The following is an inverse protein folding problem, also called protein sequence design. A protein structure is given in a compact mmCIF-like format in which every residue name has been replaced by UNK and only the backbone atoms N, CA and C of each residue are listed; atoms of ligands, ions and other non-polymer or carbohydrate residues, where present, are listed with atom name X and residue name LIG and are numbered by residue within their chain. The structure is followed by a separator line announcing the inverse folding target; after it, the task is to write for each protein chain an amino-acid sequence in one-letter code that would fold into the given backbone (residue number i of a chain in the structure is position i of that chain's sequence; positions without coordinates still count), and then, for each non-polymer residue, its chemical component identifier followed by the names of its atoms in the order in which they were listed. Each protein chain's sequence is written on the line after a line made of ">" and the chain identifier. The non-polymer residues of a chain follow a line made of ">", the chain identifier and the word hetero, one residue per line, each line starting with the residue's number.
data_IF_500484531558
#
_entry.id   IF_500484531558
#
_cell.length_a   1.000
_cell.length_b   1.000
_cell.length_c   1.000
_cell.angle_alpha   90.00
_cell.angle_beta   90.00
_cell.angle_gamma   90.00
#
_symmetry.space_group_name_H-M   'P 1'
#
loop_
_entity.id
_entity.type
_entity.pdbx_description
1 polymer ?
#
# COMPACT_ATOMS: atom_id res chain seq x y z
N UNK A 1 1.82 26.65 -38.26
CA UNK A 1 2.31 26.43 -36.67
C UNK A 1 3.70 25.93 -36.24
N UNK A 2 5.07 26.77 -36.29
CA UNK A 2 5.33 27.47 -35.15
C UNK A 2 5.35 27.19 -33.45
N UNK A 3 6.38 26.84 -33.10
CA UNK A 3 7.98 27.05 -33.17
C UNK A 3 8.73 25.82 -31.60
N UNK A 4 9.36 25.24 -32.23
CA UNK A 4 10.81 25.34 -32.44
C UNK A 4 11.63 26.45 -31.31
N UNK A 5 12.64 25.61 -30.26
CA UNK A 5 14.21 25.74 -29.88
C UNK A 5 15.03 24.60 -29.98
N UNK A 6 15.80 23.78 -30.29
CA UNK A 6 17.16 24.51 -30.73
C UNK A 6 17.94 23.51 -29.43
N UNK A 7 18.85 22.82 -29.64
CA UNK A 7 20.45 22.27 -29.80
C UNK A 7 21.02 22.72 -28.89
N UNK A 8 22.08 21.57 -28.55
CA UNK A 8 23.26 21.20 -29.56
C UNK A 8 23.91 20.27 -29.54
N UNK A 9 25.24 19.62 -30.35
CA UNK A 9 25.55 18.80 -30.29
C UNK A 9 27.28 19.47 -30.06
N UNK A 10 28.35 18.60 -29.66
CA UNK A 10 28.59 17.13 -29.86
C UNK A 10 29.81 17.08 -28.60
N UNK A 11 30.48 16.03 -27.98
CA UNK A 11 31.49 15.16 -27.95
C UNK A 11 32.67 15.90 -27.56
N UNK A 12 33.47 14.65 -27.10
CA UNK A 12 34.95 14.94 -26.96
C UNK A 12 35.83 15.12 -25.98
N UNK A 13 37.07 14.41 -25.52
CA UNK A 13 37.97 13.60 -24.33
C UNK A 13 38.73 14.55 -23.76
N UNK A 14 38.95 14.81 -22.96
CA UNK A 14 40.76 13.95 -22.60
C UNK A 14 40.66 14.45 -20.81
N UNK A 15 41.45 13.28 -20.45
CA UNK A 15 42.01 13.78 -18.70
C UNK A 15 43.26 14.24 -18.95
N UNK A 16 43.66 15.62 -18.90
CA UNK A 16 44.43 16.20 -18.73
C UNK A 16 45.22 16.00 -17.40
N UNK A 17 46.57 15.38 -17.13
CA UNK A 17 47.18 15.58 -15.70
C UNK A 17 48.31 16.84 -16.24
N UNK A 18 47.49 17.74 -15.06
CA UNK A 18 48.79 19.12 -14.61
C UNK A 18 49.90 18.57 -13.72
N UNK A 19 50.94 19.32 -13.41
CA UNK A 19 51.80 18.91 -12.66
C UNK A 19 51.78 19.29 -10.90
N UNK A 20 52.00 18.47 -9.84
CA UNK A 20 51.99 19.33 -8.30
C UNK A 20 52.98 20.34 -8.51
N UNK A 21 52.17 21.79 -8.07
CA UNK A 21 53.00 22.62 -7.46
C UNK A 21 52.74 22.53 -6.02
N UNK A 22 53.78 23.15 -5.37
CA UNK A 22 54.03 22.80 -4.01
C UNK A 22 53.75 24.25 -3.30
N UNK A 23 53.13 23.44 -2.28
CA UNK A 23 52.10 24.83 -1.47
C UNK A 23 52.87 25.25 -0.29
N UNK A 24 53.31 26.37 -0.16
CA UNK A 24 53.63 26.85 0.92
C UNK A 24 53.12 25.83 2.43
N UNK A 25 53.45 25.83 3.69
CA UNK A 25 53.14 25.55 4.86
C UNK A 25 52.10 26.27 5.01
N UNK A 26 51.02 25.58 5.11
CA UNK A 26 49.84 26.30 6.01
C UNK A 26 50.31 26.63 7.64
N UNK A 27 49.78 27.33 8.29
CA UNK A 27 49.55 27.26 9.78
C UNK A 27 48.53 26.01 9.80
N UNK A 28 48.54 25.21 11.02
CA UNK A 28 47.86 24.55 10.98
C UNK A 28 47.01 24.91 11.65
N UNK A 29 44.94 24.07 11.30
CA UNK A 29 44.33 24.93 12.10
C UNK A 29 43.83 24.54 13.24
N UNK A 30 44.02 25.48 14.23
CA UNK A 30 43.23 24.97 15.28
C UNK A 30 42.59 24.31 15.59
N UNK A 31 42.54 23.10 15.86
CA UNK A 31 41.41 21.98 15.68
C UNK A 31 40.24 22.61 16.42
N UNK A 32 39.04 21.94 15.79
CA UNK A 32 37.41 22.33 16.39
C UNK A 32 37.71 21.46 18.12
N UNK A 33 37.19 22.68 18.76
CA UNK A 33 37.43 21.93 20.35
C UNK A 33 36.53 20.74 20.27
N UNK A 34 36.63 20.02 21.27
CA UNK A 34 36.17 18.62 21.44
C UNK A 34 34.46 18.48 21.70
N UNK A 35 34.14 18.80 20.31
CA UNK A 35 32.31 18.30 20.67
C UNK A 35 32.13 17.18 21.66
N UNK A 36 31.82 17.07 22.61
CA UNK A 36 31.54 15.94 23.29
C UNK A 36 30.39 15.55 22.49
N UNK A 37 30.62 14.02 22.21
CA UNK A 37 29.26 13.44 21.43
C UNK A 37 27.74 12.67 22.33
N UNK A 38 27.99 13.43 23.89
CA UNK A 38 27.33 12.48 24.49
C UNK A 38 26.44 13.44 25.61
N UNK A 39 26.19 14.52 25.69
CA UNK A 39 25.25 15.36 25.89
C UNK A 39 24.67 16.39 25.12
N UNK A 40 23.41 16.12 24.28
CA UNK A 40 22.39 16.67 24.74
C UNK A 40 21.60 15.35 24.90
N UNK A 41 21.36 15.71 25.77
CA UNK A 41 19.76 14.95 26.71
C UNK A 41 18.62 15.66 26.75
N UNK A 42 18.18 15.32 25.78
CA UNK A 42 16.74 15.87 25.32
C UNK A 42 15.73 16.70 26.34
N UNK A 43 16.07 16.59 27.49
CA UNK A 43 14.96 16.95 28.99
C UNK A 43 13.95 17.99 28.50
N UNK A 44 12.93 17.15 28.21
CA UNK A 44 11.88 18.51 28.66
C UNK A 44 11.14 18.36 27.07
N UNK A 45 11.98 18.02 26.13
CA UNK A 45 11.21 17.81 24.39
C UNK A 45 9.80 17.16 24.89
N UNK A 46 8.95 17.39 24.06
CA UNK A 46 7.87 16.41 23.69
C UNK A 46 7.65 16.17 22.41
N UNK A 47 7.83 15.04 22.57
CA UNK A 47 8.00 13.56 20.91
C UNK A 47 7.13 12.98 21.42
N UNK A 48 6.18 12.65 20.52
CA UNK A 48 5.50 11.42 20.45
C UNK A 48 4.97 10.99 18.95
N UNK A 49 5.74 9.74 18.91
CA UNK A 49 5.56 9.28 16.94
C UNK A 49 4.90 8.22 17.49
N UNK A 50 3.65 8.19 16.28
CA UNK A 50 3.11 6.78 15.89
C UNK A 50 3.22 6.10 14.32
N UNK A 51 3.54 4.81 14.35
CA UNK A 51 3.52 3.93 13.17
C UNK A 51 2.11 3.16 13.01
N UNK A 52 1.52 2.91 11.63
CA UNK A 52 0.95 1.67 11.35
C UNK A 52 1.17 1.32 10.01
N UNK A 53 0.91 0.31 10.10
CA UNK A 53 1.17 -1.02 9.03
C UNK A 53 0.65 -2.69 9.08
N UNK A 54 -0.11 -2.95 7.97
CA UNK A 54 -0.48 -4.07 7.88
C UNK A 54 0.26 -5.76 7.57
N UNK A 55 1.27 -4.70 6.72
CA UNK A 55 2.00 -5.39 6.24
C UNK A 55 1.84 -5.93 4.45
N UNK A 56 1.04 -5.45 4.25
CA UNK A 56 0.11 -5.44 2.90
C UNK A 56 0.58 -4.06 2.10
N UNK A 57 0.31 -4.58 0.73
CA UNK A 57 0.17 -3.56 -0.13
C UNK A 57 -1.20 -3.54 -1.01
N UNK A 58 -2.11 -4.96 -0.94
CA UNK A 58 -3.39 -4.68 -2.06
C UNK A 58 -4.08 -6.01 -1.05
N UNK A 59 -5.23 -6.30 -0.56
CA UNK A 59 -5.98 -7.02 0.19
C UNK A 59 -7.04 -7.55 -0.50
N UNK A 60 -7.75 -8.61 -0.55
CA UNK A 60 -8.71 -9.18 -1.12
C UNK A 60 -10.26 -8.76 -0.11
N UNK A 61 -11.48 -8.74 -0.95
CA UNK A 61 -12.32 -8.82 -0.51
C UNK A 61 -12.76 -10.36 0.65
N UNK A 62 -13.12 -9.96 1.61
CA UNK A 62 -13.14 -11.30 2.69
C UNK A 62 -11.78 -11.79 3.48
N UNK A 63 -11.04 -11.30 2.58
CA UNK A 63 -9.57 -11.44 3.52
C UNK A 63 -10.00 -10.49 4.73
N UNK A 64 -8.60 -11.35 5.83
CA UNK A 64 -8.81 -10.63 7.31
C UNK A 64 -7.15 -9.72 7.26
N UNK A 65 -7.34 -8.69 7.99
CA UNK A 65 -5.78 -7.45 7.65
C UNK A 65 -6.08 -7.49 9.43
N UNK A 66 -5.04 -7.17 9.60
CA UNK A 66 -4.25 -7.71 11.05
C UNK A 66 -2.82 -5.88 11.23
N UNK A 67 -3.72 -4.51 11.47
CA UNK A 67 -3.04 -3.46 11.54
C UNK A 67 -1.99 -3.79 12.67
N UNK A 68 -0.48 -3.21 13.08
CA UNK A 68 0.14 -2.98 13.86
C UNK A 68 0.33 -1.60 13.78
N UNK A 69 -0.63 -1.26 15.03
CA UNK A 69 -0.09 0.23 15.65
C UNK A 69 0.98 0.20 17.08
N UNK A 70 2.18 0.69 16.53
CA UNK A 70 3.82 1.46 17.10
C UNK A 70 3.74 2.93 17.67
N UNK A 71 3.52 2.83 18.50
CA UNK A 71 3.59 4.36 19.74
C UNK A 71 4.68 4.37 20.56
N UNK A 72 5.68 5.42 20.15
CA UNK A 72 6.67 5.52 20.47
C UNK A 72 7.13 7.07 21.72
N UNK A 73 7.33 7.05 22.78
CA UNK A 73 8.00 8.66 23.11
C UNK A 73 9.25 9.06 23.10
N UNK A 74 9.89 9.12 21.93
CA UNK A 74 11.01 9.35 21.76
C UNK A 74 11.49 10.99 22.32
N UNK A 75 10.96 11.74 23.00
CA UNK A 75 11.19 12.94 23.67
C UNK A 75 11.35 12.77 24.91
N UNK A 76 11.81 13.75 26.07
CA UNK A 76 12.45 13.47 27.59
C UNK A 76 11.20 13.93 28.17
N UNK A 77 9.65 13.97 27.54
CA UNK A 77 8.64 14.48 28.78
C UNK A 77 7.66 13.11 28.95
N UNK A 78 7.68 12.12 30.01
CA UNK A 78 6.49 11.20 30.26
C UNK A 78 5.21 11.77 29.89
N UNK A 79 4.25 10.95 29.44
CA UNK A 79 3.01 11.12 29.29
C UNK A 79 2.61 10.03 30.33
N UNK A 80 1.31 10.43 31.34
CA UNK A 80 0.82 9.64 31.73
C UNK A 80 -0.43 8.93 31.48
N UNK A 81 -1.61 9.39 30.20
CA UNK A 81 -2.51 9.08 29.66
C UNK A 81 -2.45 9.15 28.01
N UNK A 82 -1.74 9.37 27.47
CA UNK A 82 -1.52 9.49 26.23
C UNK A 82 -2.88 8.76 24.95
N UNK A 83 -3.31 9.25 24.46
CA UNK A 83 -4.60 8.86 23.87
C UNK A 83 -3.86 8.06 22.60
N UNK A 84 -4.28 7.35 21.92
CA UNK A 84 -3.85 6.62 21.01
C UNK A 84 -5.72 6.44 20.49
N UNK A 85 -5.87 6.70 18.71
CA UNK A 85 -6.99 6.83 18.47
C UNK A 85 -6.89 6.19 16.99
N UNK A 86 -7.24 4.48 16.80
CA UNK A 86 -6.93 4.25 15.28
C UNK A 86 -8.55 4.50 14.28
N UNK A 87 -8.78 4.46 13.69
CA UNK A 87 -10.13 4.85 12.50
C UNK A 87 -9.80 3.65 11.36
N UNK A 88 -10.71 3.18 11.59
CA UNK A 88 -10.67 1.97 10.26
C UNK A 88 -10.82 2.33 9.04
N UNK A 89 -10.29 1.57 8.12
CA UNK A 89 -11.19 2.42 6.53
C UNK A 89 -12.49 1.74 6.43
N UNK A 90 -13.17 2.85 6.04
CA UNK A 90 -14.37 2.41 5.64
C UNK A 90 -15.11 1.21 4.90
N UNK A 91 -13.96 1.02 4.03
CA UNK A 91 -13.83 -0.76 3.34
C UNK A 91 -13.72 -1.89 4.47
N UNK A 92 -13.47 -1.87 5.78
CA UNK A 92 -12.98 -2.64 6.16
C UNK A 92 -14.38 -2.85 7.66
N UNK A 93 -14.57 -3.71 8.35
CA UNK A 93 -15.19 -3.94 9.72
C UNK A 93 -14.20 -4.73 10.95
N UNK A 94 -14.69 -3.94 11.73
CA UNK A 94 -13.76 -4.45 13.25
C UNK A 94 -14.41 -6.12 13.22
N UNK A 95 -12.96 -6.83 13.29
CA UNK A 95 -13.07 -7.96 14.33
C UNK A 95 -12.72 -8.52 15.54
N UNK A 96 -11.85 -7.72 15.94
CA UNK A 96 -11.24 -7.90 17.42
C UNK A 96 -10.10 -6.52 17.36
N UNK A 97 -10.10 -6.05 18.77
CA UNK A 97 -8.85 -4.91 18.93
C UNK A 97 -8.27 -5.36 20.20
N UNK A 98 -7.28 -5.52 20.59
CA UNK A 98 -6.01 -5.71 21.86
C UNK A 98 -5.81 -4.90 22.60
N UNK A 99 -5.93 -4.99 23.76
CA UNK A 99 -5.05 -3.96 24.82
C UNK A 99 -5.98 -2.85 25.72
N UNK A 100 -7.32 -3.07 26.19
CA UNK A 100 -8.20 -2.98 26.72
C UNK A 100 -8.88 -1.96 25.54
N UNK A 101 -9.14 -1.48 24.63
CA UNK A 101 -9.46 -0.51 24.01
C UNK A 101 -10.89 0.12 23.90
N UNK A 102 -11.33 1.15 24.10
CA UNK A 102 -12.48 1.71 23.51
C UNK A 102 -12.78 1.32 22.01
N UNK A 103 -14.20 1.10 22.05
CA UNK A 103 -14.39 1.01 19.99
C UNK A 103 -15.71 1.77 20.26
N UNK A 104 -15.56 2.91 19.27
CA UNK A 104 -16.83 3.60 18.91
C UNK A 104 -16.85 3.63 17.05
N UNK A 105 -17.92 3.71 16.73
CA UNK A 105 -18.26 3.97 15.23
C UNK A 105 -16.99 3.82 13.84
N UNK A 106 -16.16 2.74 14.62
CA UNK A 106 -15.27 1.96 13.55
C UNK A 106 -13.92 2.67 14.17
N UNK A 107 -13.85 3.82 15.18
CA UNK A 107 -12.66 4.44 15.78
C UNK A 107 -12.57 3.09 17.20
N UNK A 108 -11.15 2.76 17.13
CA UNK A 108 -10.79 2.11 18.33
C UNK A 108 -9.77 2.87 18.96
N UNK A 109 -9.41 3.21 20.25
CA UNK A 109 -9.18 4.25 21.29
C UNK A 109 -7.99 3.48 22.40
N UNK A 110 -7.49 3.80 22.87
CA UNK A 110 -6.47 3.38 23.90
C UNK A 110 -6.16 4.31 24.87
N UNK A 111 -5.45 4.60 25.62
CA UNK A 111 -5.12 5.50 26.84
C UNK A 111 -3.94 4.37 27.56
N UNK A 112 -2.66 5.22 27.31
CA UNK A 112 -1.53 4.44 27.62
C UNK A 112 -0.68 5.83 28.26
N UNK A 113 0.00 5.23 29.46
CA UNK A 113 1.16 5.98 30.13
C UNK A 113 2.34 5.43 29.33
N UNK A 114 3.19 6.29 28.84
CA UNK A 114 4.54 6.53 28.25
C UNK A 114 5.53 7.27 28.72
N UNK A 115 6.23 6.62 29.52
CA UNK A 115 7.86 7.26 30.02
C UNK A 115 9.00 7.87 28.85
N UNK A 116 9.53 8.68 29.29
CA UNK A 116 10.73 8.71 27.90
C UNK A 116 11.51 7.20 27.51
N UNK A 117 11.55 7.59 25.88
CA UNK A 117 12.18 6.48 25.30
C UNK A 117 11.23 5.12 25.35
N UNK A 118 9.79 4.82 25.91
CA UNK A 118 9.20 4.21 26.14
C UNK A 118 8.17 4.06 24.82
N UNK A 119 8.36 2.53 24.11
CA UNK A 119 7.31 1.98 22.97
C UNK A 119 5.93 0.93 23.66
N UNK A 120 4.79 1.29 22.64
CA UNK A 120 4.17 0.02 23.20
C UNK A 120 3.38 0.03 21.96
N UNK A 121 2.98 -1.51 21.14
CA UNK A 121 1.95 -1.93 20.47
C UNK A 121 1.16 -1.93 20.48
N UNK A 122 0.36 -2.00 19.69
CA UNK A 122 -1.36 -2.38 19.35
C UNK A 122 -1.60 -3.37 18.50
N UNK A 123 -2.57 -4.16 18.56
CA UNK A 123 -3.38 -5.00 16.90
C UNK A 123 -4.38 -4.97 17.17
N UNK A 124 -4.88 -4.38 15.75
CA UNK A 124 -6.48 -4.41 15.22
C UNK A 124 -6.46 -5.19 14.37
N UNK A 125 -7.16 -6.17 14.54
CA UNK A 125 -8.03 -6.87 13.55
C UNK A 125 -9.47 -6.63 12.60
N UNK A 126 -9.26 -6.47 11.39
CA UNK A 126 -10.36 -6.00 10.54
C UNK A 126 -10.85 -7.45 9.02
N UNK A 127 -12.03 -7.70 9.20
CA UNK A 127 -12.64 -8.00 8.23
C UNK A 127 -12.79 -7.33 6.88
N UNK A 128 -12.17 -7.21 5.66
CA UNK A 128 -12.52 -6.47 4.42
C UNK A 128 -13.56 -6.76 3.78
N UNK A 129 -14.35 -6.00 3.56
CA UNK A 129 -15.86 -5.37 2.85
C UNK A 129 -15.88 -4.75 1.64
N UNK A 130 -15.29 -3.80 1.69
CA UNK A 130 -14.91 -3.81 -0.12
C UNK A 130 -14.13 -2.26 -0.06
N UNK A 131 -13.60 -1.80 -0.99
CA UNK A 131 -12.60 -0.12 -2.29
C UNK A 131 -11.88 0.14 -1.01
N UNK A 132 -12.46 1.02 -0.51
CA UNK A 132 -11.35 2.53 -0.01
C UNK A 132 -10.38 1.56 1.30
N UNK A 133 -9.54 1.48 1.20
CA UNK A 133 -8.72 0.91 2.52
C UNK A 133 -7.00 1.70 2.43
N UNK A 134 -8.16 2.77 3.45
CA UNK A 134 -6.94 3.89 4.01
C UNK A 134 -7.51 3.32 5.43
N UNK A 135 -6.48 3.15 6.03
CA UNK A 135 -6.40 3.21 7.81
C UNK A 135 -5.65 4.30 8.10
N UNK A 136 -6.42 4.86 9.33
CA UNK A 136 -5.01 6.26 9.57
C UNK A 136 -5.66 6.27 11.27
N UNK A 137 -4.02 6.18 12.17
CA UNK A 137 -4.11 6.16 13.27
C UNK A 137 -3.21 7.94 14.08
N UNK A 138 -3.87 8.49 14.85
CA UNK A 138 -3.44 9.21 15.70
C UNK A 138 -2.92 8.95 16.98
N UNK A 139 -2.13 10.19 17.79
CA UNK A 139 -1.71 9.86 19.06
C UNK A 139 -1.67 11.50 19.59
N UNK A 140 -2.30 11.55 20.84
CA UNK A 140 -2.37 12.90 21.52
C UNK A 140 -1.95 12.60 23.18
N UNK A 141 -1.02 13.87 23.47
CA UNK A 141 -0.31 13.35 24.78
C UNK A 141 -1.35 12.86 25.62
N UNK A 142 -2.34 13.29 25.66
CA UNK A 142 -3.54 13.34 26.99
C UNK A 142 -5.28 14.24 25.99
N UNK A 143 -6.06 13.47 27.33
CA UNK A 143 -7.56 14.03 26.53
C UNK A 143 -7.75 15.50 26.34
N UNK A 144 -8.33 16.10 25.22
CA UNK A 144 -8.42 17.22 24.67
C UNK A 144 -7.14 18.56 24.57
N UNK A 145 -6.00 17.12 24.36
CA UNK A 145 -5.37 17.56 23.61
C UNK A 145 -4.76 17.95 22.30
N UNK A 146 -4.09 18.55 21.77
CA UNK A 146 -4.19 18.53 20.33
C UNK A 146 -3.65 17.55 20.08
N UNK A 147 -3.23 16.77 18.58
CA UNK A 147 -2.98 15.71 17.79
C UNK A 147 -0.99 16.04 17.85
N UNK A 148 -0.27 15.17 18.46
CA UNK A 148 0.63 15.17 18.29
C UNK A 148 1.57 15.00 16.79
N UNK A 149 0.78 12.95 16.35
CA UNK A 149 1.39 12.67 15.39
C UNK A 149 0.40 11.84 14.77
N UNK A 150 -0.13 11.39 13.44
CA UNK A 150 -0.53 10.58 12.62
C UNK A 150 -0.20 9.60 11.57
N UNK A 151 -0.07 8.93 11.38
CA UNK A 151 0.22 7.41 10.29
C UNK A 151 -0.84 7.40 10.13
N UNK A 152 -0.61 6.68 8.62
CA UNK A 152 -1.77 5.93 7.38
C UNK A 152 -0.78 5.16 6.74
N UNK A 153 -1.97 4.29 6.43
CA UNK A 153 -1.77 2.98 5.60
C UNK A 153 -2.98 2.97 4.97
N UNK A 154 -2.03 2.38 3.89
CA UNK A 154 -3.32 2.35 2.47
C UNK A 154 -2.78 0.88 1.09
N UNK A 155 -3.91 0.48 1.26
CA UNK A 155 -4.40 -0.98 0.43
C UNK A 155 -4.61 -0.86 -0.98
N UNK A 156 -4.44 -1.25 -1.88
CA UNK A 156 -5.00 -1.87 -3.10
C UNK A 156 -5.75 -2.56 -3.20
N UNK A 157 -7.11 -2.18 -3.21
CA UNK A 157 -8.35 -3.49 -3.05
C UNK A 157 -8.51 -4.37 -4.44
N UNK A 158 -7.81 -5.43 -4.26
CA UNK A 158 -8.77 -6.61 -5.32
C UNK A 158 -10.13 -7.13 -5.02
N UNK A 159 -11.16 -6.96 -5.69
CA UNK A 159 -12.35 -7.85 -5.94
C UNK A 159 -11.87 -9.33 -6.24
N UNK A 160 -12.59 -10.06 -5.39
CA UNK A 160 -12.71 -11.33 -5.51
C UNK A 160 -12.40 -11.92 -6.79
N UNK A 161 -12.12 -12.93 -7.40
CA UNK A 161 -11.89 -13.56 -8.50
C UNK A 161 -13.48 -14.40 -8.52
N UNK A 162 -13.82 -15.19 -7.37
CA UNK A 162 -14.95 -15.66 -7.56
C UNK A 162 -16.36 -15.17 -8.05
N UNK A 163 -16.60 -13.86 -8.41
CA UNK A 163 -17.27 -13.04 -9.30
C UNK A 163 -17.13 -12.86 -10.40
N UNK A 164 -15.92 -13.66 -10.78
CA UNK A 164 -15.78 -13.32 -12.39
C UNK A 164 -16.14 -14.55 -12.73
N UNK A 165 -16.10 -15.83 -12.22
CA UNK A 165 -15.90 -17.07 -12.71
C UNK A 165 -17.75 -17.65 -13.79
N UNK A 166 -18.33 -16.94 -13.43
CA UNK A 166 -19.82 -17.05 -14.52
C UNK A 166 -19.69 -16.42 -15.76
N UNK A 167 -18.93 -15.12 -16.15
CA UNK A 167 -18.31 -14.79 -17.24
C UNK A 167 -18.23 -15.23 -17.71
N UNK A 168 -17.35 -16.14 -17.67
CA UNK A 168 -16.17 -17.44 -18.78
C UNK A 168 -17.05 -17.70 -19.18
N UNK A 169 -17.97 -19.04 -18.50
CA UNK A 169 -18.90 -19.91 -18.87
C UNK A 169 -19.95 -19.12 -20.01
N UNK A 170 -20.21 -18.07 -20.12
CA UNK A 170 -21.22 -17.38 -21.36
C UNK A 170 -20.11 -17.64 -22.93
N UNK A 171 -19.45 -17.37 -22.73
CA UNK A 171 -18.11 -16.91 -23.72
C UNK A 171 -18.19 -19.00 -24.90
N UNK A 172 -17.79 -19.75 -23.42
CA UNK A 172 -17.97 -21.17 -24.48
C UNK A 172 -18.75 -21.82 -25.07
N UNK A 173 -20.23 -21.17 -24.36
CA UNK A 173 -21.48 -22.14 -24.84
C UNK A 173 -21.84 -21.36 -26.29
N UNK A 174 -21.51 -20.32 -26.31
CA UNK A 174 -22.17 -19.10 -27.85
C UNK A 174 -21.00 -20.18 -29.15
N UNK A 175 -19.71 -20.14 -29.24
CA UNK A 175 -18.95 -21.26 -30.03
C UNK A 175 -19.24 -22.15 -30.08
N UNK A 176 -19.70 -23.32 -29.28
CA UNK A 176 -19.77 -24.62 -29.86
C UNK A 176 -21.36 -24.59 -30.38
N UNK A 177 -22.10 -23.70 -30.34
CA UNK A 177 -23.32 -23.84 -30.74
C UNK A 177 -23.61 -23.31 -32.59
N UNK A 178 -22.88 -22.61 -32.62
CA UNK A 178 -22.41 -22.38 -34.16
C UNK A 178 -21.46 -23.40 -35.13
N UNK A 179 -20.75 -24.02 -34.46
CA UNK A 179 -20.06 -25.19 -35.27
C UNK A 179 -20.99 -26.26 -35.46
N UNK A 180 -21.38 -26.57 -33.84
CA UNK A 180 -22.61 -27.73 -34.25
C UNK A 180 -23.63 -27.71 -35.15
N UNK A 181 -24.07 -26.43 -34.84
CA UNK A 181 -25.63 -26.12 -36.17
C UNK A 181 -25.15 -26.10 -37.70
N UNK A 182 -23.64 -25.75 -37.89
CA UNK A 182 -23.40 -25.20 -39.30
C UNK A 182 -22.83 -27.38 -39.51
N UNK A 183 -22.25 -28.05 -38.87
CA UNK A 183 -22.08 -29.00 -39.27
C UNK A 183 -23.24 -30.21 -39.29
N UNK A 184 -24.18 -29.49 -39.07
CA UNK A 184 -25.45 -30.45 -39.10
C UNK A 184 -26.07 -29.98 -40.36
N UNK A 185 -26.28 -28.84 -40.45
CA UNK A 185 -26.67 -27.56 -41.96
C UNK A 185 -25.95 -28.52 -42.90
N UNK A 186 -24.92 -28.71 -43.36
CA UNK A 186 -23.56 -29.18 -44.50
C UNK A 186 -23.97 -30.86 -44.34
N UNK A 187 -24.06 -31.72 -43.20
CA UNK A 187 -24.53 -32.65 -43.19
C UNK A 187 -25.97 -33.04 -43.85
N UNK A 188 -27.10 -32.25 -43.24
CA UNK A 188 -28.45 -32.87 -43.81
C UNK A 188 -28.52 -32.34 -45.10
N UNK A 189 -27.68 -30.71 -45.82
CA UNK A 189 -27.25 -30.98 -47.39
C UNK A 189 -26.63 -31.97 -47.99
N UNK A 190 -26.05 -32.62 -47.89
CA UNK A 190 -25.18 -33.47 -48.55
C UNK A 190 -26.30 -35.19 -48.56
N UNK A 191 -26.83 -35.28 -47.32
CA UNK A 191 -27.85 -36.59 -47.08
C UNK A 191 -28.96 -36.42 -48.49
N UNK A 192 -29.78 -34.95 -48.70
CA UNK A 192 -30.54 -34.55 -49.49
C UNK A 192 -30.03 -34.72 -50.71
N UNK A 193 -29.02 -34.78 -51.42
CA UNK A 193 -28.28 -34.47 -52.45
C UNK A 193 -27.45 -35.73 -53.11
N UNK A 194 -27.09 -36.64 -52.23
CA UNK A 194 -27.29 -38.22 -52.67
C UNK A 194 -28.36 -38.90 -52.87
N UNK A 195 -29.26 -38.52 -52.08
CA UNK A 195 -31.11 -39.04 -52.19
C UNK A 195 -31.25 -38.58 -53.74
N UNK A 196 -31.39 -37.34 -53.91
CA UNK A 196 -31.62 -36.73 -55.77
C UNK A 196 -30.71 -37.37 -56.63
N UNK A 197 -29.54 -37.84 -56.56
CA UNK A 197 -29.08 -38.66 -57.60
C UNK A 197 -29.08 -40.22 -57.78
N UNK A 198 -29.61 -40.98 -56.56
CA UNK A 198 -29.68 -42.16 -56.70
C UNK A 198 -31.03 -42.31 -56.90
N UNK A 199 -32.26 -41.08 -57.09
CA UNK A 199 -33.79 -41.67 -57.82
C UNK A 199 -33.39 -40.92 -59.30
N UNK A 200 -32.24 -40.36 -59.78
CA UNK A 200 -32.05 -40.38 -61.30
C UNK A 200 -31.40 -41.30 -61.47
N UNK A 201 -30.91 -42.35 -61.29
CA UNK A 201 -30.03 -43.19 -61.51
C UNK A 201 -30.68 -44.35 -62.07
N UNK A 202 -32.25 -44.59 -61.72
CA UNK A 202 -33.25 -45.97 -61.33
C UNK A 202 -34.30 -45.83 -62.21
N UNK A 203 -34.06 -45.21 -63.49
CA UNK A 203 -35.20 -44.78 -64.29
C UNK A 203 -34.51 -44.49 -65.89
#
# INVERSE_FOLDING_TARGET
>A
MRKIVLAAVAAFTLFSSSPASADPPFPAPSGPAPVDPASFTDVGVARLVVALDDGAVSVTEGQRVTYTVTVANDGGTAYADARVAHVLPSGARLHSAAGAAGVDGGEVTWRVPLAPGERRVFTVTADVVSGELTATVCVAPGPGRALASCASDIDLYAASPARRAWAAAATVALTGIVVSGGALLLWRRAALNSRHRSGKAAR
#
